data_IF_827358647487
#
_entry.id   IF_827358647487
#
_cell.length_a   1.000
_cell.length_b   1.000
_cell.length_c   1.000
_cell.angle_alpha   90.00
_cell.angle_beta   90.00
_cell.angle_gamma   90.00
#
_symmetry.space_group_name_H-M   'P 1'
#
loop_
_entity.id
_entity.type
_entity.pdbx_description
1 polymer ?
#
# COMPACT_ATOMS: atom_id res chain seq x y z
N UNK A 1 17.70 -15.42 -4.62
CA UNK A 1 17.09 -14.67 -4.34
C UNK A 1 17.91 -13.59 -3.07
N UNK A 2 18.42 -14.60 -1.91
CA UNK A 2 19.68 -14.08 -0.80
C UNK A 2 20.27 -13.05 -1.62
N UNK A 3 21.38 -13.57 -3.10
CA UNK A 3 22.19 -12.68 -3.83
C UNK A 3 21.58 -11.33 -3.80
N UNK A 4 21.01 -11.24 -4.45
CA UNK A 4 19.98 -9.74 -5.14
C UNK A 4 19.86 -8.83 -3.46
N UNK A 5 19.39 -9.13 -2.67
CA UNK A 5 19.29 -8.53 -1.28
C UNK A 5 20.64 -8.21 -0.65
N UNK A 6 21.35 -8.90 -0.88
CA UNK A 6 23.00 -8.57 -0.28
C UNK A 6 23.72 -7.77 -1.76
N UNK A 7 23.64 -7.55 -2.91
CA UNK A 7 23.71 -7.10 -3.46
C UNK A 7 23.24 -5.47 -3.58
N UNK A 8 22.26 -5.63 -2.97
CA UNK A 8 21.65 -3.86 -2.76
C UNK A 8 21.74 -3.25 -1.61
N UNK A 9 21.62 -4.31 -0.48
CA UNK A 9 22.60 -3.43 0.84
C UNK A 9 24.20 -2.97 0.60
N UNK A 10 24.72 -3.88 -0.21
CA UNK A 10 26.11 -3.31 -0.20
C UNK A 10 26.38 -2.31 -1.56
N UNK A 11 24.94 -1.86 -2.30
CA UNK A 11 24.95 -0.88 -3.22
C UNK A 11 25.22 0.41 -2.04
N UNK A 12 24.26 0.53 -0.97
CA UNK A 12 23.86 1.74 -0.20
C UNK A 12 24.73 2.13 0.45
N UNK A 13 25.60 1.08 1.12
CA UNK A 13 27.25 1.50 1.69
C UNK A 13 28.01 1.93 1.07
N UNK A 14 28.23 1.07 -0.21
CA UNK A 14 29.46 1.49 -1.48
C UNK A 14 28.96 3.49 -2.05
N UNK A 15 27.69 3.56 -2.13
CA UNK A 15 27.47 4.62 -2.73
C UNK A 15 27.65 5.91 -1.28
N UNK A 16 27.01 5.41 -0.40
CA UNK A 16 27.71 6.31 0.90
C UNK A 16 29.01 6.08 1.28
N UNK A 17 29.77 5.54 1.09
CA UNK A 17 31.20 5.40 1.55
C UNK A 17 31.99 6.47 0.36
N UNK A 18 31.62 5.96 -0.75
CA UNK A 18 32.37 6.80 -2.12
C UNK A 18 31.61 8.06 -1.94
N UNK A 19 30.35 8.85 -1.61
CA UNK A 19 30.21 10.40 -1.72
C UNK A 19 30.35 11.01 -0.64
N UNK A 20 29.82 10.21 0.78
CA UNK A 20 30.07 10.77 2.24
C UNK A 20 30.99 10.60 2.83
N UNK A 21 32.06 9.50 2.34
CA UNK A 21 32.93 9.40 3.56
C UNK A 21 32.44 8.39 4.75
N UNK A 22 32.98 8.10 5.91
CA UNK A 22 32.57 6.96 7.07
C UNK A 22 31.37 7.85 7.75
N UNK A 23 31.64 9.12 7.77
CA UNK A 23 30.69 9.23 8.68
C UNK A 23 28.92 9.41 7.64
N UNK A 24 29.48 9.43 6.47
CA UNK A 24 27.71 9.61 5.79
C UNK A 24 27.47 8.06 5.63
N UNK A 25 28.42 7.19 5.69
CA UNK A 25 28.31 5.59 6.27
C UNK A 25 27.38 5.42 7.37
N UNK A 26 27.77 5.92 8.44
CA UNK A 26 27.63 5.85 10.12
C UNK A 26 25.87 6.23 9.77
N UNK A 27 25.98 7.50 9.48
CA UNK A 27 24.55 8.49 9.40
C UNK A 27 23.29 7.67 8.68
N UNK A 28 23.69 6.97 7.41
CA UNK A 28 22.76 6.48 6.06
C UNK A 28 22.27 5.10 7.24
N UNK A 29 23.49 4.64 7.70
CA UNK A 29 22.82 2.79 8.63
C UNK A 29 21.99 3.36 9.37
N UNK A 30 22.12 4.39 10.65
CA UNK A 30 21.41 4.91 11.63
C UNK A 30 20.07 4.86 10.88
N UNK A 31 20.44 5.75 10.03
CA UNK A 31 18.75 6.26 9.51
C UNK A 31 17.86 4.81 8.71
N UNK A 32 18.77 3.90 8.17
CA UNK A 32 18.07 2.72 7.65
C UNK A 32 17.37 1.52 8.66
N UNK A 33 17.98 1.79 9.87
CA UNK A 33 17.55 1.10 11.09
C UNK A 33 16.52 1.71 12.03
N UNK A 34 16.71 3.09 12.00
CA UNK A 34 15.62 3.96 13.04
C UNK A 34 14.50 3.84 12.10
N UNK A 35 14.48 3.98 10.50
CA UNK A 35 13.16 4.60 9.75
C UNK A 35 11.97 3.12 9.44
N UNK A 36 12.41 1.92 9.52
CA UNK A 36 11.73 0.74 10.06
C UNK A 36 11.06 0.51 11.40
N UNK A 37 12.15 0.90 12.04
CA UNK A 37 11.41 0.88 13.46
C UNK A 37 10.46 1.77 13.56
N UNK A 38 10.55 2.91 13.57
CA UNK A 38 9.40 4.03 13.78
C UNK A 38 8.53 4.25 13.09
N UNK A 39 8.32 3.20 11.60
CA UNK A 39 7.47 3.36 10.55
C UNK A 39 6.71 2.15 11.51
N UNK A 40 6.98 1.15 11.25
CA UNK A 40 7.01 0.05 12.15
C UNK A 40 5.84 0.42 13.59
N UNK A 41 6.27 0.97 14.36
CA UNK A 41 5.68 1.09 15.54
C UNK A 41 4.54 1.54 15.20
N UNK A 42 4.40 2.72 14.21
CA UNK A 42 3.10 3.93 14.16
C UNK A 42 2.31 2.88 13.31
N UNK A 43 2.54 2.04 12.51
CA UNK A 43 1.97 1.04 11.67
C UNK A 43 1.20 -0.05 12.59
N UNK A 44 1.64 -0.42 13.69
CA UNK A 44 1.43 -1.74 14.53
C UNK A 44 0.51 -1.11 15.26
N UNK A 45 0.66 0.35 15.87
CA UNK A 45 -0.16 1.09 16.56
C UNK A 45 -1.49 1.50 16.06
N UNK A 46 -1.66 1.81 14.71
CA UNK A 46 -2.82 2.13 13.99
C UNK A 46 -3.62 0.83 13.68
N UNK A 47 -2.63 -0.29 13.41
CA UNK A 47 -3.77 -1.19 13.09
C UNK A 47 -4.21 -2.09 14.33
N UNK A 48 -3.80 -1.43 15.57
CA UNK A 48 -4.23 -2.24 16.28
C UNK A 48 -5.64 -1.45 17.38
N UNK A 49 -5.65 0.23 16.79
CA UNK A 49 -6.31 1.31 17.05
C UNK A 49 -7.66 0.64 16.03
N UNK A 50 -7.44 0.77 14.85
CA UNK A 50 -8.30 0.28 14.38
C UNK A 50 -8.99 -1.48 14.10
N UNK A 51 -7.65 -2.13 14.81
CA UNK A 51 -9.23 -3.23 15.48
C UNK A 51 -9.59 -2.86 16.38
N UNK A 52 -9.35 -2.35 16.96
CA UNK A 52 -10.17 -2.21 18.72
C UNK A 52 -11.63 -1.66 18.19
N UNK A 53 -11.55 -0.29 17.16
CA UNK A 53 -12.82 0.24 17.05
C UNK A 53 -13.44 -0.79 15.97
N UNK A 54 -13.34 -1.93 15.21
CA UNK A 54 -13.99 -2.38 14.55
C UNK A 54 -14.70 -3.16 15.64
N UNK A 55 -13.75 -4.07 16.51
CA UNK A 55 -13.98 -5.25 17.43
C UNK A 55 -15.21 -4.44 18.69
N UNK A 56 -14.98 -3.12 18.80
CA UNK A 56 -15.63 -2.23 19.97
C UNK A 56 -15.20 -2.45 20.97
N UNK A 57 -13.67 -2.72 21.39
CA UNK A 57 -13.06 -2.79 22.23
C UNK A 57 -12.29 -2.11 22.57
N UNK A 58 -12.81 -1.53 24.33
CA UNK A 58 -12.20 -0.42 25.31
C UNK A 58 -10.52 -0.62 25.08
N UNK A 59 -9.75 0.54 24.96
CA UNK A 59 -8.46 1.15 24.92
C UNK A 59 -7.57 1.31 26.55
N UNK A 60 -8.91 1.51 27.33
CA UNK A 60 -8.02 1.92 29.07
C UNK A 60 -7.23 0.78 29.43
N UNK A 61 -7.70 -0.39 29.59
CA UNK A 61 -7.26 -1.55 29.95
C UNK A 61 -6.52 -1.76 29.59
N UNK A 62 -4.86 -2.12 30.37
CA UNK A 62 -4.02 -2.60 29.81
C UNK A 62 -4.02 -3.98 29.00
N UNK A 63 -5.05 -4.58 29.97
CA UNK A 63 -5.02 -6.04 29.09
C UNK A 63 -5.37 -6.47 27.79
N UNK A 64 -6.50 -5.63 27.65
CA UNK A 64 -6.96 -5.31 26.28
C UNK A 64 -6.49 -4.80 25.06
N UNK A 65 -5.60 -3.99 25.65
CA UNK A 65 -4.19 -3.68 24.83
C UNK A 65 -3.72 -4.74 24.51
N UNK A 66 -3.01 -5.43 25.17
CA UNK A 66 -2.36 -6.79 25.01
C UNK A 66 -3.04 -8.12 24.02
N UNK A 67 -4.35 -7.82 24.09
CA UNK A 67 -5.01 -8.83 23.51
C UNK A 67 -5.05 -8.37 22.08
N UNK A 68 -4.91 -7.12 21.53
CA UNK A 68 -4.99 -6.96 20.31
C UNK A 68 -3.92 -6.85 19.92
N UNK A 69 -2.32 -6.29 20.81
CA UNK A 69 -1.34 -6.34 20.27
C UNK A 69 -0.46 -7.67 20.14
N UNK A 70 -0.98 -8.76 20.60
CA UNK A 70 -0.29 -10.00 20.41
C UNK A 70 -0.49 -10.27 19.45
N UNK A 71 -1.45 -10.84 18.98
CA UNK A 71 -2.09 -10.82 17.76
C UNK A 71 -1.17 -10.10 16.25
N UNK A 72 -1.71 -9.24 16.43
CA UNK A 72 -0.81 -8.24 15.51
C UNK A 72 0.29 -8.29 15.39
N UNK A 73 1.38 -8.39 16.15
CA UNK A 73 2.83 -8.31 16.50
C UNK A 73 3.04 -10.39 16.31
N UNK A 74 2.27 -10.73 16.49
CA UNK A 74 2.42 -12.18 16.32
C UNK A 74 2.40 -12.87 14.89
N UNK A 75 1.84 -11.69 13.85
CA UNK A 75 1.23 -11.91 12.48
C UNK A 75 2.54 -11.12 11.97
N UNK A 76 2.89 -9.60 12.56
CA UNK A 76 4.27 -9.30 11.90
C UNK A 76 5.69 -10.07 12.47
N UNK A 77 5.57 -11.11 13.17
CA UNK A 77 6.72 -11.49 13.55
C UNK A 77 6.71 -12.71 12.80
N UNK A 78 5.77 -13.59 12.33
CA UNK A 78 5.51 -14.70 11.58
C UNK A 78 5.90 -14.21 10.26
N UNK A 79 5.54 -13.53 9.53
CA UNK A 79 6.02 -12.85 8.24
C UNK A 79 7.19 -12.38 8.19
N UNK A 80 8.10 -12.22 8.92
CA UNK A 80 9.50 -12.03 8.89
C UNK A 80 10.11 -13.04 9.40
N UNK A 81 9.54 -13.76 10.24
CA UNK A 81 10.36 -15.08 10.31
C UNK A 81 10.69 -16.15 9.67
N UNK A 82 9.72 -16.04 8.83
CA UNK A 82 9.04 -16.65 7.47
C UNK A 82 9.52 -16.62 6.67
N UNK A 83 9.65 -14.81 5.93
CA UNK A 83 10.89 -14.58 5.26
C UNK A 83 12.09 -14.85 5.19
N UNK A 84 12.96 -14.96 6.71
CA UNK A 84 14.16 -14.95 6.85
C UNK A 84 14.52 -16.61 6.67
N UNK A 85 13.70 -17.48 7.41
CA UNK A 85 13.41 -18.87 6.89
C UNK A 85 13.40 -19.58 5.49
N UNK A 86 13.45 -18.59 4.34
CA UNK A 86 13.04 -18.20 3.19
C UNK A 86 11.50 -19.75 2.69
N UNK A 87 10.59 -19.64 3.82
CA UNK A 87 9.38 -19.79 3.18
C UNK A 87 8.18 -18.87 2.50
N UNK A 88 8.88 -17.83 2.99
CA UNK A 88 7.61 -16.97 2.48
C UNK A 88 9.02 -15.80 1.54
N UNK A 89 8.39 -15.28 0.34
CA UNK A 89 9.27 -14.55 -0.34
C UNK A 89 8.84 -13.15 -0.52
N UNK A 90 9.87 -12.26 -0.27
CA UNK A 90 9.59 -10.86 0.39
C UNK A 90 9.12 -10.27 -0.72
N UNK A 91 10.04 -10.39 -1.79
CA UNK A 91 9.18 -9.86 -3.15
C UNK A 91 7.48 -9.55 -3.49
N UNK A 92 7.12 -10.94 -3.24
CA UNK A 92 5.77 -10.85 -3.18
C UNK A 92 4.69 -10.46 -2.39
N UNK A 93 5.43 -10.21 -1.05
CA UNK A 93 5.32 -9.34 0.25
C UNK A 93 5.28 -8.33 0.02
N UNK A 94 6.08 -7.79 -0.65
CA UNK A 94 6.18 -6.25 -0.79
C UNK A 94 5.02 -5.94 -1.93
N UNK A 95 5.38 -6.55 -3.12
CA UNK A 95 3.93 -6.32 -4.05
C UNK A 95 3.13 -6.03 -3.73
N UNK A 96 2.49 -7.28 -2.34
CA UNK A 96 0.90 -7.40 -2.27
C UNK A 96 1.16 -5.72 -1.06
N UNK A 97 1.99 -5.29 -0.57
CA UNK A 97 2.15 -4.37 0.40
C UNK A 97 2.03 -3.09 -0.80
N UNK A 98 2.84 -2.61 -1.52
CA UNK A 98 2.41 -2.23 -2.78
C UNK A 98 1.19 -1.44 -2.73
N UNK A 99 0.43 -2.74 -4.06
CA UNK A 99 -0.96 -2.14 -3.93
C UNK A 99 -1.79 -2.38 -2.81
N UNK A 100 -1.92 -2.70 -1.59
CA UNK A 100 -2.72 -2.06 -0.65
C UNK A 100 -2.85 -1.10 -0.10
N UNK A 101 -1.42 -0.52 -0.38
CA UNK A 101 -1.05 0.61 0.04
C UNK A 101 -1.88 1.62 -0.85
N UNK A 102 -1.39 1.01 -2.72
CA UNK A 102 -2.10 2.14 -3.14
C UNK A 102 -3.52 2.77 -3.17
N UNK A 103 -4.21 1.06 -3.03
CA UNK A 103 -5.50 1.19 -2.81
C UNK A 103 -6.13 1.40 -1.85
N UNK A 104 -5.50 1.53 -0.42
CA UNK A 104 -5.73 2.82 0.72
C UNK A 104 -6.19 4.16 0.12
N UNK A 105 -5.07 4.47 -0.27
CA UNK A 105 -4.69 6.16 -0.89
C UNK A 105 -5.55 6.14 -2.03
N UNK A 106 -5.87 5.55 -2.82
CA UNK A 106 -7.66 5.55 -3.40
C UNK A 106 -9.00 5.50 -2.56
N UNK A 107 -8.79 4.94 -1.51
CA UNK A 107 -10.35 4.76 -1.07
C UNK A 107 -10.19 6.43 -0.16
N UNK A 108 -8.75 6.36 0.69
CA UNK A 108 -8.65 7.85 1.61
C UNK A 108 -9.09 8.92 0.52
N UNK A 109 -8.37 8.92 -0.57
CA UNK A 109 -8.70 10.44 -1.34
C UNK A 109 -10.20 10.19 -1.85
N UNK A 110 -10.81 9.40 -2.18
CA UNK A 110 -12.26 9.22 -2.75
C UNK A 110 -13.05 10.20 -1.08
N UNK A 111 -12.96 9.70 0.05
CA UNK A 111 -13.72 10.00 1.40
C UNK A 111 -13.40 11.50 1.34
N UNK A 112 -11.86 11.80 1.22
CA UNK A 112 -11.46 13.01 1.33
C UNK A 112 -12.39 14.12 0.39
N UNK A 113 -12.47 13.77 -1.06
CA UNK A 113 -13.34 13.91 -1.76
C UNK A 113 -14.80 14.51 -1.85
N UNK A 114 -15.30 13.48 -0.96
CA UNK A 114 -17.14 13.72 -0.65
C UNK A 114 -16.94 14.80 1.06
N UNK A 115 -15.83 14.70 1.33
CA UNK A 115 -15.32 15.70 2.87
C UNK A 115 -15.61 17.22 2.11
N UNK A 116 -14.70 17.04 1.25
CA UNK A 116 -14.56 18.25 0.78
C UNK A 116 -16.07 18.98 0.26
N UNK A 117 -16.77 18.09 -0.63
CA UNK A 117 -17.90 18.43 -1.04
C UNK A 117 -19.33 19.02 -0.43
N UNK A 118 -18.95 18.13 1.02
CA UNK A 118 -19.76 18.59 2.29
C UNK A 118 -19.65 19.43 2.64
N UNK A 119 -18.29 20.20 2.57
CA UNK A 119 -18.18 21.19 3.89
C UNK A 119 -18.02 22.49 2.59
N UNK A 120 -18.45 22.27 1.64
CA UNK A 120 -18.52 23.09 -0.11
C UNK A 120 -17.20 23.83 -0.70
N UNK A 121 -16.14 23.17 0.21
CA UNK A 121 -14.64 23.20 -0.69
C UNK A 121 -14.64 22.49 -2.04
N UNK A 122 -13.72 23.02 -2.71
CA UNK A 122 -13.20 22.33 -4.06
C UNK A 122 -12.52 21.42 -4.17
N UNK A 123 -12.91 20.00 -4.26
CA UNK A 123 -13.41 18.82 -4.04
C UNK A 123 -12.47 18.56 -5.43
N UNK A 124 -12.00 19.25 -6.31
CA UNK A 124 -10.92 18.89 -7.41
C UNK A 124 -10.02 18.37 -6.99
N UNK A 125 -9.18 18.80 -6.03
CA UNK A 125 -7.80 18.22 -5.53
C UNK A 125 -7.45 17.22 -5.10
N UNK A 126 -8.96 17.20 -4.62
CA UNK A 126 -8.59 15.53 -3.99
C UNK A 126 -9.55 14.31 -5.24
N UNK A 127 -9.81 14.85 -6.03
CA UNK A 127 -10.88 13.70 -6.86
C UNK A 127 -10.17 13.50 -8.09
N UNK A 128 -9.27 14.07 -8.86
CA UNK A 128 -8.34 14.10 -9.43
C UNK A 128 -7.10 13.14 -9.26
N UNK A 129 -6.63 13.51 -7.95
CA UNK A 129 -5.95 12.19 -7.71
C UNK A 129 -6.17 10.95 -7.30
N UNK A 130 -8.08 11.40 -6.94
CA UNK A 130 -8.37 9.58 -6.50
C UNK A 130 -8.65 8.88 -7.76
N UNK A 131 -8.81 10.08 -8.90
CA UNK A 131 -9.19 9.36 -10.15
C UNK A 131 -8.11 8.81 -10.81
N UNK A 132 -6.73 9.28 -10.84
CA UNK A 132 -5.45 8.61 -11.12
C UNK A 132 -5.29 7.40 -10.56
N UNK A 133 -5.41 7.22 -9.06
CA UNK A 133 -5.15 6.30 -8.34
C UNK A 133 -5.69 5.36 -8.45
N UNK A 134 -7.15 5.27 -8.73
CA UNK A 134 -8.38 4.03 -9.10
C UNK A 134 -7.63 3.58 -10.67
N UNK A 135 -7.10 4.54 -11.78
CA UNK A 135 -6.61 3.88 -12.88
C UNK A 135 -5.39 2.52 -12.85
N UNK A 136 -4.31 3.57 -11.48
CA UNK A 136 -3.61 2.36 -10.69
C UNK A 136 -3.63 1.38 -10.47
N UNK A 137 -4.15 1.43 -9.59
CA UNK A 137 -4.48 0.14 -8.52
C UNK A 137 -5.67 -0.61 -9.27
N UNK A 138 -6.48 -0.47 -10.12
CA UNK A 138 -7.17 -1.54 -11.26
C UNK A 138 -6.03 -2.03 -12.34
N UNK A 139 -5.65 -1.00 -12.71
CA UNK A 139 -4.50 -1.86 -13.90
C UNK A 139 -3.91 -2.50 -13.10
N UNK A 140 -2.97 -2.14 -11.96
CA UNK A 140 -2.59 -2.95 -11.05
C UNK A 140 -2.63 -4.59 -10.82
N UNK A 141 -4.11 -4.62 -10.79
CA UNK A 141 -4.53 -6.05 -9.82
C UNK A 141 -5.06 -6.69 -11.48
N UNK A 142 -5.06 -6.09 -12.30
CA UNK A 142 -5.18 -7.15 -13.77
C UNK A 142 -4.10 -7.49 -13.99
N UNK A 143 -2.66 -6.93 -14.06
CA UNK A 143 -1.68 -7.38 -14.57
C UNK A 143 -0.79 -8.02 -13.03
N UNK A 144 -1.37 -8.13 -12.51
CA UNK A 144 -0.54 -8.53 -11.07
C UNK A 144 -0.68 -10.33 -11.30
N UNK A 145 0.53 -10.74 -11.25
CA UNK A 145 0.81 -12.06 -11.84
C UNK A 145 -0.45 -12.77 -10.23
N UNK A 146 -0.28 -12.25 -9.04
CA UNK A 146 -0.68 -12.93 -7.92
C UNK A 146 -2.49 -12.73 -8.11
N UNK A 147 -3.07 -11.93 -8.79
CA UNK A 147 -4.61 -11.62 -9.41
C UNK A 147 -4.58 -12.10 -10.25
N UNK A 148 -5.44 -11.39 -11.38
CA UNK A 148 -5.74 -11.71 -12.63
C UNK A 148 -4.89 -11.68 -14.12
N UNK A 149 -3.64 -11.82 -13.50
CA UNK A 149 -2.21 -11.25 -14.18
C UNK A 149 -1.94 -12.68 -14.91
N UNK A 150 -2.15 -14.22 -14.03
CA UNK A 150 -2.42 -15.16 -14.51
C UNK A 150 -3.04 -15.93 -16.13
N UNK A 151 -4.19 -15.15 -16.10
CA UNK A 151 -4.91 -15.41 -17.01
C UNK A 151 -4.57 -13.91 -18.09
N UNK A 152 -4.37 -13.03 -18.10
CA UNK A 152 -4.02 -11.98 -18.99
C UNK A 152 -2.66 -11.78 -19.27
N UNK A 153 -1.57 -11.96 -18.73
CA UNK A 153 -0.30 -11.76 -19.41
C UNK A 153 -0.08 -13.38 -20.15
N UNK A 154 1.25 -13.03 -20.75
CA UNK A 154 1.97 -14.19 -21.71
C UNK A 154 2.74 -15.21 -20.66
N UNK A 155 2.59 -16.37 -20.81
CA UNK A 155 3.11 -16.99 -19.84
C UNK A 155 4.18 -18.27 -21.14
N UNK A 156 5.19 -18.03 -21.14
CA UNK A 156 6.33 -19.47 -21.60
C UNK A 156 7.03 -20.32 -20.90
N UNK A 157 6.96 -21.38 -20.31
CA UNK A 157 7.61 -22.13 -19.77
C UNK A 157 7.31 -22.11 -18.32
N UNK A 158 6.12 -21.62 -17.87
CA UNK A 158 5.82 -20.74 -16.05
C UNK A 158 6.13 -20.22 -15.97
N UNK A 159 6.95 -19.29 -17.04
CA UNK A 159 8.09 -18.00 -16.39
C UNK A 159 6.72 -16.60 -17.64
N UNK A 160 7.02 -15.50 -16.72
CA UNK A 160 6.07 -14.44 -17.42
C UNK A 160 7.46 -14.26 -18.60
N UNK A 161 6.52 -13.85 -19.51
CA UNK A 161 7.36 -13.47 -20.70
C UNK A 161 6.95 -11.66 -20.80
N UNK A 162 5.56 -11.77 -20.82
CA UNK A 162 4.69 -10.43 -21.23
C UNK A 162 3.90 -9.71 -20.60
N UNK A 163 3.77 -8.75 -20.08
CA UNK A 163 2.18 -8.52 -19.39
C UNK A 163 1.64 -7.68 -20.68
N UNK A 164 0.02 -7.79 -20.49
CA UNK A 164 -0.65 -7.55 -21.31
C UNK A 164 -0.99 -6.32 -20.90
N UNK A 165 -0.54 -4.93 -21.38
CA UNK A 165 -0.71 -3.76 -20.99
C UNK A 165 -2.07 -3.16 -21.82
N UNK A 166 -2.00 -3.96 -23.27
CA UNK A 166 -3.09 -3.65 -23.91
C UNK A 166 -4.90 -3.84 -23.91
N UNK A 167 -4.42 -4.70 -22.75
CA UNK A 167 -5.86 -5.24 -22.18
C UNK A 167 -5.97 -3.91 -20.76
N UNK A 168 -4.96 -4.44 -19.72
CA UNK A 168 -5.14 -4.01 -18.74
C UNK A 168 -5.48 -2.35 -18.58
N UNK A 169 -4.37 -1.56 -19.36
CA UNK A 169 -4.54 -0.12 -19.05
C UNK A 169 -6.39 0.68 -19.70
N UNK A 170 -6.98 -0.28 -20.95
CA UNK A 170 -8.24 0.23 -20.83
C UNK A 170 -8.86 -0.15 -20.12
N UNK A 171 -9.27 -1.04 -19.54
CA UNK A 171 -10.34 -1.79 -17.83
C UNK A 171 -9.51 -0.44 -16.73
N UNK A 172 -8.30 -0.09 -16.36
CA UNK A 172 -8.00 0.35 -15.67
C UNK A 172 -8.57 1.72 -15.48
N UNK A 173 -8.94 2.76 -16.94
CA UNK A 173 -9.12 3.60 -17.71
C UNK A 173 -10.76 3.94 -17.24
N UNK A 174 -11.20 2.67 -17.35
CA UNK A 174 -12.60 2.26 -17.73
C UNK A 174 -13.19 2.77 -16.13
N UNK A 175 -12.30 1.90 -15.42
CA UNK A 175 -12.90 1.61 -13.84
C UNK A 175 -12.85 3.26 -12.86
N UNK A 176 -11.73 3.97 -13.38
CA UNK A 176 -11.38 5.52 -13.10
C UNK A 176 -12.65 6.43 -13.64
N UNK A 177 -12.88 5.99 -14.89
CA UNK A 177 -13.68 6.71 -15.29
C UNK A 177 -15.62 6.75 -14.65
N UNK A 178 -15.49 4.99 -14.50
CA UNK A 178 -16.84 4.62 -13.40
C UNK A 178 -16.71 5.12 -12.33
N UNK A 179 -15.60 4.99 -11.70
CA UNK A 179 -15.82 5.92 -10.10
C UNK A 179 -15.47 7.36 -10.00
N UNK A 180 -15.17 8.59 -11.24
CA UNK A 180 -15.32 9.43 -11.62
C UNK A 180 -17.25 9.79 -11.59
N UNK A 181 -17.79 9.27 -12.41
CA UNK A 181 -18.97 9.21 -12.45
C UNK A 181 -19.83 8.81 -11.27
N UNK A 182 -19.67 7.98 -10.64
CA UNK A 182 -20.15 7.40 -9.41
C UNK A 182 -20.39 8.58 -8.50
N UNK A 183 -19.17 9.15 -7.99
CA UNK A 183 -18.83 10.15 -7.28
C UNK A 183 -20.26 11.56 -7.85
N UNK A 184 -19.65 12.03 -8.93
CA UNK A 184 -20.25 12.83 -9.22
C UNK A 184 -21.52 12.45 -9.47
N UNK A 185 -22.31 11.61 -9.59
CA UNK A 185 -23.63 11.37 -9.62
C UNK A 185 -23.93 11.40 -7.95
N UNK A 186 -23.32 10.94 -6.87
CA UNK A 186 -23.60 10.61 -5.84
C UNK A 186 -23.80 12.32 -5.32
N UNK A 187 -22.69 12.89 -5.52
CA UNK A 187 -22.58 14.53 -5.36
C UNK A 187 -23.86 15.31 -6.14
N UNK A 188 -24.28 15.42 -7.15
CA UNK A 188 -25.54 15.80 -7.55
C UNK A 188 -27.04 15.46 -6.83
N UNK A 189 -26.88 14.29 -6.40
CA UNK A 189 -27.62 13.72 -5.61
C UNK A 189 -28.02 14.16 -4.46
N UNK A 190 -27.14 14.44 -3.55
CA UNK A 190 -26.83 15.05 -2.61
C UNK A 190 -27.25 16.29 -2.18
N UNK A 191 -26.75 17.37 -3.38
CA UNK A 191 -27.55 18.62 -3.61
C UNK A 191 -28.85 18.46 -3.88
N UNK A 192 -29.60 17.87 -4.40
CA UNK A 192 -30.62 17.91 -4.92
C UNK A 192 -32.05 17.29 -3.53
N UNK A 193 -31.24 16.41 -2.47
CA UNK A 193 -32.02 16.64 -1.62
C UNK A 193 -32.00 17.19 -0.68
N UNK A 194 -31.20 18.06 -0.49
CA UNK A 194 -30.61 19.52 0.31
C UNK A 194 -31.64 21.04 0.28
N UNK A 195 -32.20 20.72 -1.15
CA UNK A 195 -32.99 22.07 -1.90
C UNK A 195 -34.12 21.70 -1.75
#
# INVERSE_FOLDING_TARGET
>A
SSAASDVYKRQIYDVCLKTMGNVGVALAMIGVVICPITSGDTAFRSARLTLADWLKIDQDSYANRLKLCVPVLGVGAFLGIGNALGFINYTVIWRYFSWTNQTLAMIVLWAASMYLFKEKKNFWITAVPATFMSAVSCTYFVLAPECLGKMINTYADGKLVAYNTAVAYPIGIVFAIAMLALFLHATKKSSTSKA
#
